data_IF_638177438869
#
_entry.id   IF_638177438869
#
_cell.length_a   1.000
_cell.length_b   1.000
_cell.length_c   1.000
_cell.angle_alpha   90.00
_cell.angle_beta   90.00
_cell.angle_gamma   90.00
#
_symmetry.space_group_name_H-M   'P 1'
#
loop_
_entity.id
_entity.type
_entity.pdbx_description
1 polymer ?
#
# COMPACT_ATOMS: atom_id res chain seq x y z
N UNK A 1 21.94 -18.05 9.62
CA UNK A 1 20.62 -17.22 9.72
C UNK A 1 20.49 -16.13 9.65
N UNK A 2 20.33 -15.05 8.43
CA UNK A 2 19.65 -13.61 8.14
C UNK A 2 18.98 -13.47 8.98
N UNK A 3 19.05 -12.26 10.25
CA UNK A 3 17.32 -12.03 11.19
C UNK A 3 16.41 -11.90 10.08
N UNK A 4 15.03 -12.32 10.66
CA UNK A 4 13.95 -11.68 9.36
C UNK A 4 13.75 -10.19 9.35
N UNK A 5 14.08 -9.71 8.38
CA UNK A 5 13.60 -8.06 8.41
C UNK A 5 12.21 -8.13 8.48
N UNK A 6 11.95 -6.78 10.00
CA UNK A 6 10.78 -6.75 10.67
C UNK A 6 10.91 -4.99 9.96
N UNK A 7 11.50 -4.49 9.60
CA UNK A 7 11.60 -2.69 9.39
C UNK A 7 10.32 -2.48 8.63
N UNK A 8 9.56 -3.31 7.58
CA UNK A 8 7.87 -3.20 7.07
C UNK A 8 6.79 -3.27 8.03
N UNK A 9 7.02 -3.52 9.14
CA UNK A 9 5.68 -3.29 10.05
C UNK A 9 6.27 -2.35 10.94
N UNK A 10 7.18 -1.77 11.36
CA UNK A 10 7.58 -0.65 12.05
C UNK A 10 6.81 0.82 11.91
N UNK A 11 6.10 0.81 12.88
CA UNK A 11 5.69 2.79 13.26
C UNK A 11 6.19 3.67 13.40
N UNK A 12 5.98 4.45 12.99
CA UNK A 12 7.29 5.96 12.57
C UNK A 12 7.10 6.56 13.76
N UNK A 13 6.02 6.98 14.19
CA UNK A 13 5.31 7.82 14.79
C UNK A 13 4.79 9.22 14.04
N UNK A 14 4.68 9.12 12.60
CA UNK A 14 4.35 10.40 11.72
C UNK A 14 2.89 10.30 11.82
N UNK A 15 2.27 11.63 11.56
CA UNK A 15 0.80 12.15 11.78
C UNK A 15 -0.67 10.88 11.40
N UNK A 16 -0.17 10.30 10.33
CA UNK A 16 -0.85 9.36 9.95
C UNK A 16 0.25 8.46 9.00
N UNK A 17 0.16 7.15 9.43
CA UNK A 17 0.48 6.08 8.82
C UNK A 17 0.08 4.83 8.04
N UNK A 18 0.51 4.19 7.35
CA UNK A 18 0.10 2.89 6.46
C UNK A 18 1.06 1.96 6.79
N UNK A 19 0.90 1.22 7.90
CA UNK A 19 1.85 -0.01 8.36
C UNK A 19 1.46 -1.08 7.82
N UNK A 20 2.01 -1.93 6.97
CA UNK A 20 2.18 -3.63 6.30
C UNK A 20 2.27 -4.38 7.90
N UNK A 21 1.14 -5.40 7.76
CA UNK A 21 1.38 -6.52 8.64
C UNK A 21 2.30 -7.34 7.97
N UNK A 22 2.29 -7.79 6.89
CA UNK A 22 2.90 -8.70 6.08
C UNK A 22 4.13 -8.13 5.32
N UNK A 23 5.52 -8.68 5.05
CA UNK A 23 6.40 -7.78 4.12
C UNK A 23 5.61 -8.30 2.54
N UNK A 24 5.58 -6.80 2.00
CA UNK A 24 4.84 -6.79 0.74
C UNK A 24 5.40 -7.38 -0.69
N UNK A 25 7.12 -7.25 -0.13
CA UNK A 25 7.88 -8.25 -1.38
C UNK A 25 7.81 -9.48 -1.33
N UNK A 26 7.46 -10.34 0.25
CA UNK A 26 7.32 -11.95 -0.13
C UNK A 26 5.43 -12.05 0.09
N UNK A 27 5.00 -11.27 -0.52
CA UNK A 27 3.73 -11.97 -1.15
C UNK A 27 3.47 -12.90 -2.26
N UNK A 28 2.58 -13.76 -1.98
CA UNK A 28 2.51 -14.99 -3.12
C UNK A 28 1.13 -14.14 -4.01
N UNK A 29 1.19 -14.47 -5.17
CA UNK A 29 0.60 -14.30 -6.18
C UNK A 29 -1.43 -14.63 -5.82
N UNK A 30 -2.13 -13.94 -5.71
CA UNK A 30 -3.49 -13.95 -4.69
C UNK A 30 -3.50 -13.94 -3.62
N UNK A 31 -1.97 -13.48 -2.56
CA UNK A 31 -2.30 -13.23 -0.84
C UNK A 31 -3.03 -11.93 -0.62
N UNK A 32 -3.42 -11.80 0.40
CA UNK A 32 -4.05 -10.54 0.58
C UNK A 32 -2.39 -9.58 1.65
N UNK A 33 -2.49 -8.37 1.76
CA UNK A 33 -1.38 -7.48 2.37
C UNK A 33 -2.36 -7.02 3.73
N UNK A 34 -2.69 -7.19 4.60
CA UNK A 34 -2.86 -6.45 5.83
C UNK A 34 -2.13 -4.96 6.09
N UNK A 35 -2.95 -4.14 6.05
CA UNK A 35 -2.11 -2.75 6.49
C UNK A 35 -2.85 -1.87 7.25
N UNK A 36 -2.09 -1.62 8.77
CA UNK A 36 -2.70 -0.45 9.87
C UNK A 36 -2.87 0.70 9.25
N UNK A 37 -4.05 1.57 9.53
CA UNK A 37 -3.71 2.83 8.98
C UNK A 37 -3.81 3.33 10.68
N UNK A 38 -3.09 4.21 11.09
CA UNK A 38 -3.00 4.75 12.27
C UNK A 38 -2.98 6.30 12.25
N UNK A 39 -3.10 7.23 13.05
CA UNK A 39 -3.36 8.45 13.51
C UNK A 39 -2.67 8.57 14.84
N UNK A 40 -1.91 9.50 14.55
CA UNK A 40 -0.74 9.64 15.99
C UNK A 40 -0.83 8.43 16.89
N UNK A 41 -0.49 6.91 15.81
CA UNK A 41 -0.32 5.73 16.77
C UNK A 41 -1.31 4.76 17.01
N UNK A 42 -2.63 5.15 16.91
CA UNK A 42 -3.52 4.83 17.21
C UNK A 42 -4.71 4.47 16.40
N UNK A 43 -5.47 3.23 15.87
CA UNK A 43 -5.94 2.64 14.80
C UNK A 43 -7.11 3.82 14.73
N UNK A 44 -7.08 3.86 12.95
CA UNK A 44 -8.24 4.65 12.37
C UNK A 44 -9.33 4.09 12.06
N UNK A 45 -10.34 3.63 12.56
CA UNK A 45 -11.41 2.70 12.12
C UNK A 45 -12.41 3.53 10.92
N UNK A 46 -12.98 3.11 10.11
CA UNK A 46 -13.40 3.09 8.78
C UNK A 46 -12.99 4.59 8.06
N UNK A 47 -11.37 4.06 8.23
CA UNK A 47 -10.76 4.83 6.65
C UNK A 47 -10.91 4.87 5.44
N UNK A 48 -11.15 5.46 4.63
CA UNK A 48 -10.78 5.20 3.24
C UNK A 48 -9.84 5.21 2.36
N UNK A 49 -9.25 4.10 2.48
CA UNK A 49 -7.84 3.86 1.87
C UNK A 49 -8.42 3.53 0.22
N UNK A 50 -7.13 3.99 -0.25
CA UNK A 50 -7.52 4.27 -1.88
C UNK A 50 -6.20 3.17 -2.16
N UNK A 51 -6.42 2.66 -3.51
CA UNK A 51 -5.43 1.98 -4.22
C UNK A 51 -5.06 2.07 -5.37
N UNK A 52 -3.75 1.94 -6.34
CA UNK A 52 -3.49 2.28 -7.52
C UNK A 52 -2.49 1.00 -7.69
N UNK A 53 -2.87 -0.22 -8.51
CA UNK A 53 -2.19 -0.80 -9.25
C UNK A 53 -1.80 -0.77 -10.46
N UNK A 54 -0.59 -0.23 -10.85
CA UNK A 54 0.17 0.11 -11.81
C UNK A 54 1.25 -0.84 -12.63
N UNK A 55 0.58 -2.03 -12.21
CA UNK A 55 0.89 -3.22 -12.77
C UNK A 55 0.62 -3.40 -14.24
N UNK A 56 1.74 -3.81 -15.13
CA UNK A 56 1.78 -4.09 -16.58
C UNK A 56 0.35 -5.10 -16.65
N UNK A 57 -0.27 -5.16 -18.08
CA UNK A 57 -0.62 -6.41 -18.11
C UNK A 57 -0.23 -7.57 -17.96
N UNK A 58 -0.70 -8.62 -17.47
CA UNK A 58 -0.47 -9.94 -18.15
C UNK A 58 -0.14 -10.64 -19.48
N UNK A 59 -0.32 -9.85 -20.27
CA UNK A 59 -0.31 -10.48 -21.67
C UNK A 59 0.06 -9.24 -22.74
N UNK A 60 0.75 -7.90 -22.17
CA UNK A 60 1.23 -6.59 -23.86
C UNK A 60 2.33 -7.04 -25.01
N UNK A 61 1.47 -7.40 -25.65
CA UNK A 61 2.72 -7.27 -26.91
C UNK A 61 3.28 -6.05 -27.09
N UNK A 62 4.61 -6.60 -27.90
CA UNK A 62 5.20 -5.29 -27.95
C UNK A 62 4.61 -4.19 -28.46
N UNK A 63 4.76 -3.12 -28.23
CA UNK A 63 3.96 -1.99 -29.12
C UNK A 63 2.55 -1.77 -28.52
N UNK A 64 1.96 -2.41 -27.79
CA UNK A 64 1.04 -2.37 -27.22
C UNK A 64 0.29 -0.84 -26.23
N UNK A 65 -0.15 0.12 -26.21
CA UNK A 65 -0.65 0.81 -25.20
C UNK A 65 -0.73 0.74 -23.33
N UNK A 66 0.16 0.65 -23.23
CA UNK A 66 -0.18 0.72 -21.24
C UNK A 66 -1.77 0.34 -21.28
N UNK A 67 -2.37 -0.08 -20.24
CA UNK A 67 -3.78 0.59 -19.89
C UNK A 67 -3.53 1.49 -18.67
N UNK A 68 -4.11 2.07 -18.04
CA UNK A 68 -4.16 2.82 -17.24
C UNK A 68 -3.93 2.07 -15.83
N UNK A 69 -3.13 2.35 -14.91
CA UNK A 69 -3.47 1.74 -13.59
C UNK A 69 -4.72 1.52 -12.99
N UNK A 70 -5.17 0.05 -12.24
CA UNK A 70 -6.14 -0.25 -12.11
C UNK A 70 -6.51 0.67 -10.33
N UNK A 71 -7.84 0.91 -10.23
CA UNK A 71 -8.36 1.79 -8.83
C UNK A 71 -9.20 1.10 -8.46
N UNK A 72 -9.02 0.85 -7.09
CA UNK A 72 -10.25 0.68 -5.81
C UNK A 72 -10.00 0.89 -4.58
N UNK A 73 -11.01 1.26 -3.97
CA UNK A 73 -10.98 1.39 -2.52
C UNK A 73 -11.28 0.72 -1.50
N UNK A 74 -11.26 0.72 -0.28
CA UNK A 74 -11.60 0.00 0.77
C UNK A 74 -11.43 0.75 2.02
N UNK A 75 -12.13 0.05 3.28
CA UNK A 75 -12.35 1.09 4.08
C UNK A 75 -11.95 0.27 5.38
N UNK A 76 -11.29 0.42 6.36
CA UNK A 76 -10.91 0.12 7.52
C UNK A 76 -11.50 -0.65 8.20
N UNK A 77 -11.51 -1.33 8.96
CA UNK A 77 -12.23 -2.02 10.01
C UNK A 77 -12.38 -1.56 11.65
N UNK A 78 -13.06 -2.12 12.31
CA UNK A 78 -12.75 -1.33 13.90
C UNK A 78 -11.86 -1.36 14.69
N UNK A 79 -10.42 -2.38 13.75
CA UNK A 79 -8.97 -2.04 14.53
C UNK A 79 -8.41 -1.69 13.83
N UNK A 80 -8.39 -0.63 12.61
CA UNK A 80 -7.98 0.05 12.01
C UNK A 80 -6.96 -0.97 10.79
N UNK A 81 -7.94 -1.64 10.46
CA UNK A 81 -6.78 -2.45 9.21
C UNK A 81 -7.83 -2.69 8.27
N UNK A 82 -7.05 -3.16 6.90
CA UNK A 82 -7.47 -3.05 5.67
C UNK A 82 -7.02 -4.07 5.25
N UNK A 83 -7.64 -4.77 4.48
CA UNK A 83 -7.32 -6.20 3.41
C UNK A 83 -7.28 -5.80 2.45
N UNK A 84 -5.99 -5.64 1.60
CA UNK A 84 -5.82 -5.34 0.02
C UNK A 84 -5.57 -7.01 -0.59
N UNK A 85 -6.67 -6.84 -1.70
CA UNK A 85 -6.42 -8.11 -2.59
C UNK A 85 -5.40 -7.39 -3.50
N UNK A 86 -3.77 -7.54 -3.42
CA UNK A 86 -3.39 -7.51 -4.70
C UNK A 86 -2.67 -8.45 -5.11
N UNK A 87 -2.62 -8.35 -6.40
CA UNK A 87 -2.44 -10.07 -7.30
C UNK A 87 -0.98 -10.26 -7.42
N UNK A 88 0.11 -9.61 -7.31
CA UNK A 88 0.99 -9.17 -6.98
C UNK A 88 2.33 -8.64 -6.50
N UNK A 89 3.27 -8.51 -7.11
CA UNK A 89 4.49 -7.49 -5.88
C UNK A 89 4.25 -5.99 -6.71
N UNK A 90 3.14 -5.63 -7.56
CA UNK A 90 3.40 -3.94 -7.82
C UNK A 90 4.16 -3.69 -8.95
N UNK A 91 4.15 -2.90 -9.14
CA UNK A 91 4.10 -1.61 -8.29
C UNK A 91 3.00 -1.19 -8.40
N UNK A 92 3.00 -1.13 -6.80
CA UNK A 92 1.72 -0.33 -6.22
C UNK A 92 1.34 0.79 -5.27
N UNK A 93 0.53 2.07 -5.50
CA UNK A 93 0.35 3.34 -4.45
C UNK A 93 -1.15 2.77 -3.53
N UNK A 94 -0.73 2.97 -2.25
CA UNK A 94 -2.09 2.99 -1.26
C UNK A 94 -1.69 4.61 -0.64
N UNK A 95 -3.07 4.73 -0.44
CA UNK A 95 -2.94 6.14 0.14
C UNK A 95 -4.71 6.41 1.17
N UNK A 96 -4.27 7.26 1.90
CA UNK A 96 -5.41 7.78 2.53
C UNK A 96 -5.33 8.91 3.15
N UNK A 97 -6.36 9.01 3.62
CA UNK A 97 -6.32 11.14 3.68
C UNK A 97 -7.67 10.97 5.05
N UNK A 98 -6.57 11.97 6.29
CA UNK A 98 -7.57 12.10 7.60
C UNK A 98 -7.98 13.96 6.95
N UNK A 99 -9.08 14.28 7.39
CA UNK A 99 -9.59 15.69 7.32
C UNK A 99 -9.98 15.69 9.22
N UNK A 100 -9.60 17.02 9.39
CA UNK A 100 -9.53 17.08 10.74
C UNK A 100 -10.12 18.51 11.11
N UNK A 101 -10.75 18.98 11.85
CA UNK A 101 -10.92 20.53 12.35
C UNK A 101 -9.55 21.21 12.88
N UNK A 102 -9.93 22.34 11.75
CA UNK A 102 -8.09 23.01 12.40
C UNK A 102 -7.85 23.19 13.86
N UNK A 103 -6.80 23.46 14.12
CA UNK A 103 -6.46 23.38 15.65
C UNK A 103 -6.51 24.74 15.99
N UNK A 104 -6.71 25.36 17.09
CA UNK A 104 -6.65 26.00 18.01
C UNK A 104 -5.43 27.12 17.29
N UNK A 105 -4.59 27.00 17.09
CA UNK A 105 -3.56 28.04 16.70
C UNK A 105 -3.60 28.05 15.05
N UNK A 106 -4.25 27.73 14.62
CA UNK A 106 -5.01 27.69 12.85
C UNK A 106 -6.24 28.32 12.35
N UNK A 107 -7.13 28.24 13.21
CA UNK A 107 -8.87 28.04 13.16
C UNK A 107 -9.04 29.43 13.04
N UNK A 108 -7.92 30.79 12.72
CA UNK A 108 -8.27 32.17 12.20
C UNK A 108 -7.74 31.52 10.93
N UNK A 109 -7.07 30.80 10.36
CA UNK A 109 -6.67 30.59 9.16
C UNK A 109 -6.83 29.93 7.91
N UNK A 110 -7.79 28.38 9.18
CA UNK A 110 -8.33 27.35 8.10
C UNK A 110 -9.02 27.04 8.82
N UNK A 111 -10.15 26.35 8.29
CA UNK A 111 -11.31 25.93 9.27
C UNK A 111 -10.84 24.04 8.95
N UNK A 112 -10.15 23.49 8.27
CA UNK A 112 -9.68 22.10 8.49
C UNK A 112 -8.18 22.12 7.37
N UNK A 113 -7.89 20.70 8.87
CA UNK A 113 -6.32 20.18 8.74
C UNK A 113 -6.66 18.91 7.88
N UNK A 114 -5.98 19.09 6.80
CA UNK A 114 -5.99 17.43 5.83
C UNK A 114 -4.39 16.92 6.31
N UNK A 115 -4.67 15.80 6.67
CA UNK A 115 -3.22 14.49 6.52
C UNK A 115 -3.32 13.85 5.68
N UNK A 116 -2.02 13.51 4.89
CA UNK A 116 -1.76 12.29 4.22
C UNK A 116 -0.86 11.20 4.31
N UNK A 117 -1.33 9.94 4.13
CA UNK A 117 -0.52 8.79 3.72
C UNK A 117 -0.32 8.25 2.71
N UNK A 118 0.70 7.56 2.37
CA UNK A 118 1.14 7.14 1.35
C UNK A 118 1.90 6.18 1.66
N UNK A 119 1.84 4.90 0.87
CA UNK A 119 2.83 3.49 0.84
C UNK A 119 2.79 3.11 -0.41
N UNK A 120 3.84 3.09 -1.03
CA UNK A 120 4.55 2.40 -2.49
C UNK A 120 5.18 1.00 -2.00
N UNK A 121 5.07 0.06 -3.15
CA UNK A 121 5.93 -1.08 -2.99
C UNK A 121 5.91 -1.96 -4.31
N UNK A 122 6.90 -2.04 -4.73
CA UNK A 122 7.29 -2.77 -5.86
C UNK A 122 8.26 -4.15 -5.77
N UNK A 123 7.80 -5.25 -5.90
CA UNK A 123 9.21 -6.08 -6.19
C UNK A 123 9.63 -6.16 -7.03
N UNK A 124 11.25 -6.71 -7.43
CA UNK A 124 12.03 -6.87 -8.44
C UNK A 124 11.31 -7.47 -9.70
N UNK A 125 11.04 -6.73 -10.61
CA UNK A 125 10.45 -6.62 -11.88
C UNK A 125 10.77 -7.68 -12.57
N UNK A 126 10.14 -9.21 -12.45
CA UNK A 126 10.50 -10.36 -13.05
C UNK A 126 10.84 -10.26 -14.02
N UNK A 127 12.22 -10.18 -14.93
CA UNK A 127 12.64 -10.03 -16.33
C UNK A 127 11.81 -10.60 -17.20
N UNK A 128 11.32 -10.13 -18.32
CA UNK A 128 10.61 -10.57 -19.13
C UNK A 128 11.72 -12.28 -19.61
N UNK A 129 11.34 -13.28 -19.61
CA UNK A 129 11.98 -14.35 -20.20
C UNK A 129 12.68 -15.74 -19.26
N UNK A 130 12.75 -15.09 -18.23
CA UNK A 130 13.12 -16.56 -16.58
C UNK A 130 12.04 -17.61 -16.50
N UNK A 131 11.29 -17.74 -17.10
CA UNK A 131 10.09 -18.92 -17.29
C UNK A 131 10.26 -20.15 -17.91
N UNK A 132 11.02 -21.56 -16.62
CA UNK A 132 10.66 -22.70 -17.26
C UNK A 132 12.49 -22.63 -18.29
N UNK A 133 13.26 -23.28 -17.00
CA UNK A 133 14.56 -23.77 -17.74
C UNK A 133 15.75 -23.88 -16.62
N UNK A 134 15.86 -23.54 -15.73
CA UNK A 134 17.39 -23.58 -14.87
C UNK A 134 17.12 -24.36 -13.29
N UNK A 135 16.35 -24.75 -13.20
CA UNK A 135 16.31 -25.73 -12.28
C UNK A 135 15.42 -27.24 -12.38
N UNK A 136 16.56 -27.89 -13.28
CA UNK A 136 16.69 -29.39 -12.96
C UNK A 136 18.24 -29.81 -12.68
N UNK A 137 18.28 -30.23 -11.38
CA UNK A 137 19.24 -31.24 -11.51
C UNK A 137 19.37 -32.31 -11.96
#
# INVERSE_FOLDING_TARGET
PSPADTTYRRALGLPLELVPEQNPYYLRPGAALTVRVLHLGQPVPGALVQVWDASPPAATKPGTIVAPPSHFSTRANNSGRVLLRVPGIGPYLVAVSLMEAAPAGLISRADWLSTWATLTFAGPATPPGLGKGYFSK
#
